data_IF_644439685394
#
_entry.id   IF_644439685394
#
_cell.length_a   1.000
_cell.length_b   1.000
_cell.length_c   1.000
_cell.angle_alpha   90.00
_cell.angle_beta   90.00
_cell.angle_gamma   90.00
#
_symmetry.space_group_name_H-M   'P 1'
#
loop_
_entity.id
_entity.type
_entity.pdbx_description
1 polymer ?
#
# COMPACT_ATOMS: atom_id res chain seq x y z
N UNK A 1 -0.76 11.75 -0.79
CA UNK A 1 0.42 10.99 0.24
C UNK A 1 1.73 10.74 -0.86
N UNK A 2 3.00 10.66 -1.17
CA UNK A 2 3.89 10.07 -1.89
C UNK A 2 4.81 9.28 -0.64
N UNK A 3 4.97 7.68 -0.81
CA UNK A 3 5.13 6.87 0.18
C UNK A 3 5.33 5.06 -0.69
N UNK A 4 5.82 4.73 0.08
CA UNK A 4 6.37 3.13 -0.43
C UNK A 4 5.23 2.06 -0.20
N UNK A 5 4.76 1.88 -1.22
CA UNK A 5 3.61 0.78 -1.59
C UNK A 5 4.15 -0.81 -0.61
N UNK A 6 3.55 -1.00 -0.03
CA UNK A 6 3.88 -2.49 0.99
C UNK A 6 2.61 -3.39 0.91
N UNK A 7 3.30 -4.64 1.39
CA UNK A 7 2.27 -6.10 1.26
C UNK A 7 2.69 -5.77 3.01
N UNK A 8 0.84 -5.37 3.54
CA UNK A 8 -0.08 -5.00 4.73
C UNK A 8 0.45 -5.77 5.81
N UNK A 9 0.70 -7.07 5.44
CA UNK A 9 0.86 -8.40 6.20
C UNK A 9 2.30 -8.51 6.94
N UNK A 10 3.37 -8.41 5.56
CA UNK A 10 4.73 -8.47 5.97
C UNK A 10 5.42 -7.43 6.65
N UNK A 11 5.00 -5.97 6.39
CA UNK A 11 5.07 -4.98 6.58
C UNK A 11 5.15 -5.02 8.36
N UNK A 12 3.44 -5.21 8.71
CA UNK A 12 3.25 -5.52 10.59
C UNK A 12 3.75 -6.45 10.73
N UNK A 13 3.99 -7.60 10.41
CA UNK A 13 4.36 -8.73 10.77
C UNK A 13 5.89 -8.37 11.19
N UNK A 14 6.88 -7.72 10.27
CA UNK A 14 8.71 -7.59 10.33
C UNK A 14 8.97 -7.05 9.46
N UNK A 15 7.88 -5.78 9.28
CA UNK A 15 8.83 -4.32 8.61
C UNK A 15 9.36 -4.66 7.01
N UNK A 16 8.74 -5.66 6.68
CA UNK A 16 9.46 -5.87 5.29
C UNK A 16 9.13 -4.89 4.50
N UNK A 17 10.22 -4.24 3.76
CA UNK A 17 9.89 -3.18 2.88
C UNK A 17 11.36 -2.78 1.67
N UNK A 18 11.40 -2.42 0.51
CA UNK A 18 12.34 -1.94 -0.40
C UNK A 18 11.67 -2.99 -1.52
N UNK A 19 12.39 -2.56 -2.93
CA UNK A 19 11.96 -3.05 -4.37
C UNK A 19 12.41 -5.01 -4.26
N UNK A 20 13.42 -4.80 -2.58
CA UNK A 20 13.92 -6.40 -3.13
C UNK A 20 12.45 -7.75 -2.42
N UNK A 21 11.89 -6.78 -1.38
CA UNK A 21 10.81 -7.29 -0.89
C UNK A 21 9.91 -7.39 -2.10
N UNK A 22 9.46 -6.28 -2.63
CA UNK A 22 8.60 -6.22 -3.43
C UNK A 22 8.90 -7.47 -4.82
N UNK A 23 10.06 -7.70 -5.24
CA UNK A 23 10.26 -8.30 -6.20
C UNK A 23 10.28 -10.31 -6.33
N UNK A 24 10.62 -9.98 -4.43
CA UNK A 24 11.10 -11.24 -4.06
C UNK A 24 8.86 -12.65 -3.49
N UNK A 25 8.71 -11.64 -3.04
CA UNK A 25 7.16 -11.74 -2.96
C UNK A 25 5.80 -11.38 -2.64
N UNK A 26 6.54 -9.75 -2.25
CA UNK A 26 5.47 -9.15 -1.70
C UNK A 26 4.63 -8.14 -2.59
N UNK A 27 5.07 -8.46 -3.99
CA UNK A 27 4.15 -8.11 -5.16
C UNK A 27 3.11 -9.52 -5.81
N UNK A 28 3.57 -10.82 -5.21
CA UNK A 28 2.66 -11.18 -5.32
C UNK A 28 1.85 -11.75 -4.39
N UNK A 29 2.11 -11.53 -3.22
CA UNK A 29 0.89 -11.70 -2.43
C UNK A 29 -0.15 -10.68 -2.23
N UNK A 30 0.38 -9.33 -2.77
CA UNK A 30 -0.90 -8.76 -3.13
C UNK A 30 -1.52 -8.69 -4.39
N UNK A 31 -1.36 -9.62 -5.47
CA UNK A 31 -1.49 -9.84 -6.37
C UNK A 31 -2.82 -11.59 -5.91
N UNK A 32 -2.35 -11.70 -4.86
CA UNK A 32 -3.71 -12.89 -4.54
C UNK A 32 -4.31 -12.46 -3.20
N UNK A 33 -4.83 -11.06 -3.05
CA UNK A 33 -5.53 -10.59 -1.98
C UNK A 33 -5.03 -10.27 -0.72
N UNK A 34 -3.66 -9.91 -0.75
CA UNK A 34 -3.25 -9.35 0.56
C UNK A 34 -3.25 -8.13 0.57
N UNK A 35 -3.73 -7.50 1.35
CA UNK A 35 -4.33 -5.97 1.88
C UNK A 35 -2.66 -5.31 1.73
N UNK A 36 -3.14 -4.52 0.82
CA UNK A 36 -2.05 -3.20 0.02
C UNK A 36 -1.88 -1.92 1.05
N UNK A 37 -1.49 -1.18 1.47
CA UNK A 37 -0.74 -0.12 2.09
C UNK A 37 0.11 0.72 1.22
N UNK A 38 0.15 2.12 1.93
CA UNK A 38 1.17 2.79 1.44
C UNK A 38 2.25 3.52 2.98
N UNK A 39 3.23 3.55 3.16
CA UNK A 39 3.82 4.01 3.98
C UNK A 39 4.68 5.15 3.98
N UNK A 40 4.39 6.30 4.54
CA UNK A 40 4.48 7.75 3.92
C UNK A 40 5.44 8.24 5.63
N UNK A 41 6.24 8.79 5.67
CA UNK A 41 6.55 9.82 7.09
C UNK A 41 6.90 8.33 8.55
N UNK A 42 7.09 7.54 7.90
CA UNK A 42 6.97 6.41 8.76
C UNK A 42 5.33 6.00 9.53
N UNK A 43 4.46 6.40 8.69
CA UNK A 43 2.96 6.18 9.00
C UNK A 43 2.55 4.84 7.90
N UNK A 44 1.83 3.92 8.30
CA UNK A 44 1.18 3.21 7.29
C UNK A 44 -0.36 3.23 7.24
N UNK A 45 -0.87 3.22 6.04
CA UNK A 45 -2.25 3.50 5.55
C UNK A 45 -2.65 2.47 4.85
N UNK A 46 -4.09 1.54 5.12
CA UNK A 46 -4.40 0.67 4.54
C UNK A 46 -4.93 1.27 3.05
N UNK A 47 -4.76 1.32 2.05
CA UNK A 47 -5.44 1.70 0.66
C UNK A 47 -6.32 0.87 0.18
N UNK A 48 -7.29 1.82 -0.26
CA UNK A 48 -8.54 1.49 -0.31
C UNK A 48 -8.76 2.75 -1.57
N UNK A 49 -9.59 2.12 -2.36
CA UNK A 49 -9.71 2.86 -3.74
C UNK A 49 -11.62 3.15 -3.74
N UNK A 50 -12.36 3.50 -4.55
CA UNK A 50 -13.77 3.71 -4.40
C UNK A 50 -14.16 2.16 -4.07
N UNK A 51 -14.58 2.31 -2.55
CA UNK A 51 -15.33 1.08 -2.20
C UNK A 51 -14.27 -0.59 -3.12
N UNK A 52 -13.32 -0.58 -3.32
CA UNK A 52 -12.97 -1.82 -3.62
C UNK A 52 -11.44 -1.82 -3.53
N UNK A 53 -10.91 -3.30 -3.60
CA UNK A 53 -9.32 -3.18 -3.48
C UNK A 53 -8.84 -2.70 -4.64
N UNK A 54 -7.03 -2.53 -4.29
CA UNK A 54 -6.25 -1.89 -5.25
C UNK A 54 -5.25 -2.59 -5.55
N UNK A 55 -5.51 -4.09 -5.46
CA UNK A 55 -4.26 -4.93 -5.15
C UNK A 55 -3.43 -4.92 -6.97
N UNK A 56 -4.27 -4.88 -8.01
CA UNK A 56 -4.21 -5.18 -9.20
C UNK A 56 -3.59 -3.48 -9.95
N UNK A 57 -3.50 -2.61 -9.22
CA UNK A 57 -3.20 -1.45 -9.74
C UNK A 57 -2.00 -1.18 -8.78
N UNK A 58 -1.65 -1.85 -7.78
CA UNK A 58 -0.63 -1.55 -6.70
C UNK A 58 -0.02 -2.48 -6.73
N UNK A 59 0.10 -4.36 -7.06
CA UNK A 59 0.95 -5.25 -6.71
C UNK A 59 2.68 -4.62 -7.59
N UNK A 60 2.49 -4.01 -8.29
CA UNK A 60 3.97 -3.85 -9.08
C UNK A 60 4.26 -3.02 -9.35
N UNK A 61 3.96 -2.02 -8.13
CA UNK A 61 5.13 -1.08 -6.99
C UNK A 61 5.55 -1.52 -5.60
N UNK A 62 4.57 -2.77 -5.60
CA UNK A 62 5.39 -2.94 -3.92
C UNK A 62 6.40 -2.55 -4.15
N UNK A 63 7.68 -1.91 -2.71
CA UNK A 63 8.50 -1.97 -3.12
C UNK A 63 8.74 -0.57 -3.69
N UNK A 64 8.41 -0.13 -4.04
CA UNK A 64 8.46 1.38 -4.90
C UNK A 64 7.59 2.45 -4.08
N UNK A 65 8.03 3.46 -4.29
CA UNK A 65 7.66 4.72 -3.64
C UNK A 65 6.72 5.30 -5.14
N UNK A 66 5.91 5.92 -4.68
CA UNK A 66 4.50 6.60 -5.45
C UNK A 66 3.70 7.38 -4.83
N UNK A 67 3.10 8.58 -5.73
CA UNK A 67 2.06 9.19 -5.32
C UNK A 67 1.06 8.72 -5.35
N UNK A 68 0.18 8.51 -4.22
CA UNK A 68 -1.47 8.50 -4.20
C UNK A 68 -2.06 9.81 -3.85
N UNK A 69 -3.47 10.31 -4.65
CA UNK A 69 -4.41 11.10 -4.39
C UNK A 69 -5.54 10.12 -3.33
N UNK A 70 -6.25 10.84 -2.26
CA UNK A 70 -7.70 10.01 -1.82
C UNK A 70 -7.85 10.56 -0.73
N UNK A 71 -8.62 10.47 0.18
CA UNK A 71 -9.24 10.56 1.75
C UNK A 71 -8.22 9.87 2.81
N UNK A 72 -8.14 10.78 3.62
CA UNK A 72 -7.82 10.00 4.90
C UNK A 72 -8.77 9.64 6.03
N UNK A 73 -8.69 8.81 6.37
CA UNK A 73 -9.70 8.33 7.39
C UNK A 73 -9.10 7.71 8.30
N UNK A 74 -9.50 7.76 9.94
CA UNK A 74 -8.83 7.25 11.01
C UNK A 74 -10.06 6.72 11.55
N UNK A 75 -10.09 5.33 12.10
CA UNK A 75 -11.03 4.98 13.60
C UNK A 75 -10.15 4.19 13.88
N UNK A 76 -10.43 3.72 15.67
CA UNK A 76 -9.64 2.42 16.55
C UNK A 76 -8.74 2.19 15.97
N UNK A 77 -7.29 3.42 15.84
CA UNK A 77 -5.99 3.02 15.55
C UNK A 77 -5.63 2.24 14.23
N UNK A 78 -7.02 2.68 12.85
CA UNK A 78 -6.52 2.17 11.64
C UNK A 78 -6.75 3.14 10.99
N UNK A 79 -5.43 3.64 9.90
CA UNK A 79 -5.62 4.90 9.32
C UNK A 79 -5.78 3.93 7.74
N UNK A 80 -6.37 4.71 7.12
CA UNK A 80 -6.99 4.26 5.64
C UNK A 80 -6.57 5.70 4.65
N UNK A 81 -6.33 5.79 3.51
CA UNK A 81 -6.51 6.09 2.54
C UNK A 81 -7.37 5.55 1.36
N UNK A 82 -8.78 6.05 1.58
CA UNK A 82 -10.18 5.88 1.23
C UNK A 82 -9.95 6.74 -0.53
N UNK A 83 -10.65 5.97 -1.19
CA UNK A 83 -10.84 6.47 -2.76
C UNK A 83 -9.92 6.81 -3.27
N UNK A 84 -9.04 6.02 -3.31
CA UNK A 84 -7.01 6.20 -3.64
C UNK A 84 -7.06 6.05 -4.97
N UNK A 85 -5.95 6.58 -6.06
CA UNK A 85 -6.02 6.98 -6.92
C UNK A 85 -4.63 7.53 -7.33
N UNK A 86 -3.84 6.66 -8.37
CA UNK A 86 -2.24 6.71 -8.66
C UNK A 86 -2.57 7.98 -9.42
N UNK A 87 -1.25 8.42 -8.97
CA UNK A 87 -1.27 9.95 -9.45
C UNK A 87 -0.11 9.76 -10.70
N UNK A 88 -0.36 9.75 -12.01
CA UNK A 88 0.38 9.57 -13.06
C UNK A 88 0.93 10.71 -13.30
N UNK A 89 2.79 10.52 -13.48
CA UNK A 89 3.20 11.66 -13.70
C UNK A 89 3.29 11.84 -15.39
#
# INVERSE_FOLDING_TARGET
MTGEVVDMMCYVDHNAVGEKHGQSCGAKCIKNGGPVGIVSDGKAYLVVGEHKPMNDQLADYCGKTVTLKGKLAERGGIAMLENAEVVKK
#
